data_IF_334763543736
#
_entry.id   IF_334763543736
#
_cell.length_a   1.000
_cell.length_b   1.000
_cell.length_c   1.000
_cell.angle_alpha   90.00
_cell.angle_beta   90.00
_cell.angle_gamma   90.00
#
_symmetry.space_group_name_H-M   'P 1'
#
loop_
_entity.id
_entity.type
_entity.pdbx_description
1 polymer ?
#
# COMPACT_ATOMS: atom_id res chain seq x y z
N UNK A 1 27.20 -24.70 8.29
CA UNK A 1 26.19 -24.29 7.05
C UNK A 1 25.78 -23.15 7.89
N UNK A 2 26.54 -21.83 7.68
CA UNK A 2 25.98 -20.51 7.95
C UNK A 2 25.00 -19.91 7.36
N UNK A 3 24.05 -19.44 8.07
CA UNK A 3 22.49 -18.78 7.46
C UNK A 3 23.02 -17.24 7.43
N UNK A 4 23.21 -17.22 5.71
CA UNK A 4 23.62 -16.23 5.15
C UNK A 4 22.27 -15.15 5.67
N UNK A 5 21.88 -14.19 6.82
CA UNK A 5 21.70 -13.00 6.87
C UNK A 5 21.39 -12.24 5.82
N UNK A 6 20.57 -12.55 4.64
CA UNK A 6 19.89 -11.66 4.25
C UNK A 6 19.39 -10.65 4.72
N UNK A 7 20.12 -9.48 4.63
CA UNK A 7 19.69 -8.30 4.82
C UNK A 7 18.83 -7.70 4.29
N UNK A 8 17.69 -7.95 3.89
CA UNK A 8 16.20 -7.40 2.73
C UNK A 8 16.35 -6.22 2.86
N UNK A 9 16.44 -4.95 2.30
CA UNK A 9 16.10 -3.88 2.23
C UNK A 9 14.39 -3.82 3.21
N UNK A 10 14.31 -2.86 3.70
CA UNK A 10 12.82 -2.38 4.70
C UNK A 10 11.59 -3.13 4.34
N UNK A 11 11.08 -3.97 4.45
CA UNK A 11 9.68 -4.06 3.32
C UNK A 11 8.79 -2.91 2.98
N UNK A 12 8.98 -2.83 1.38
CA UNK A 12 8.35 -1.50 0.65
C UNK A 12 7.25 -1.01 1.13
N UNK A 13 6.11 -2.43 1.61
CA UNK A 13 4.93 -1.95 2.28
C UNK A 13 4.82 -1.21 3.72
N UNK A 14 5.55 -1.25 4.28
CA UNK A 14 5.15 -0.31 5.82
C UNK A 14 5.75 0.86 5.98
N UNK A 15 4.77 1.80 6.10
CA UNK A 15 5.28 3.18 6.37
C UNK A 15 5.15 3.68 7.44
N UNK A 16 5.61 3.76 8.53
CA UNK A 16 5.60 4.31 9.88
C UNK A 16 4.91 5.59 10.02
N UNK A 17 5.30 7.00 9.62
CA UNK A 17 5.63 7.85 9.58
C UNK A 17 5.26 8.57 8.46
N UNK A 18 3.51 8.18 7.57
CA UNK A 18 2.83 8.74 6.62
C UNK A 18 1.47 8.80 6.88
N UNK A 19 0.88 9.79 6.58
CA UNK A 19 -0.89 10.09 6.93
C UNK A 19 -1.11 9.55 5.56
N UNK A 20 -3.12 9.33 5.49
CA UNK A 20 -3.75 9.01 4.87
C UNK A 20 -3.40 9.60 2.98
N UNK A 21 -3.70 11.03 2.90
CA UNK A 21 -2.93 11.86 2.03
C UNK A 21 -1.56 11.50 1.51
N UNK A 22 -0.93 11.22 2.34
CA UNK A 22 1.06 10.83 1.63
C UNK A 22 0.89 9.13 1.30
N UNK A 23 0.27 8.68 2.07
CA UNK A 23 0.05 7.25 1.25
C UNK A 23 -0.82 7.01 -0.10
N UNK A 24 -1.89 8.29 -0.28
CA UNK A 24 -3.05 7.84 -1.66
C UNK A 24 -1.83 8.80 -2.51
N UNK A 25 -1.12 10.13 -2.60
CA UNK A 25 0.14 10.37 -3.22
C UNK A 25 1.46 9.91 -3.54
N UNK A 26 1.55 8.34 -2.93
CA UNK A 26 2.49 7.72 -3.06
C UNK A 26 1.88 6.76 -3.99
N UNK A 27 0.84 6.12 -3.51
CA UNK A 27 0.15 5.34 -4.44
C UNK A 27 -0.15 5.84 -5.84
N UNK A 28 -0.48 7.13 -6.22
CA UNK A 28 -1.24 7.53 -7.16
C UNK A 28 0.17 8.14 -8.22
N UNK A 29 1.85 8.45 -7.42
CA UNK A 29 2.43 8.86 -8.11
C UNK A 29 3.35 7.46 -8.54
N UNK A 30 3.43 6.81 -7.67
CA UNK A 30 4.24 5.35 -7.74
C UNK A 30 3.92 4.36 -8.11
N UNK A 31 2.41 4.04 -7.30
CA UNK A 31 2.17 2.58 -7.65
C UNK A 31 1.67 2.46 -8.80
N UNK A 32 1.23 1.18 -8.96
CA UNK A 32 0.29 0.27 -10.18
C UNK A 32 -0.88 -0.52 -9.61
N UNK A 33 -1.09 -0.78 -10.41
CA UNK A 33 -2.82 -2.09 -10.38
C UNK A 33 -2.43 -2.50 -8.98
N UNK A 34 -3.13 -2.89 -8.16
CA UNK A 34 -3.37 -3.57 -6.67
C UNK A 34 -1.99 -3.14 -6.25
N UNK A 35 -1.20 -2.01 -5.93
CA UNK A 35 -0.56 -1.84 -5.23
C UNK A 35 -0.65 -1.23 -4.16
N UNK A 36 0.28 -1.62 -2.92
CA UNK A 36 -0.44 -1.80 -1.73
C UNK A 36 0.36 -1.02 -0.69
N UNK A 37 0.19 -0.74 0.62
CA UNK A 37 0.72 -0.29 1.73
C UNK A 37 0.06 0.30 2.81
N UNK A 38 0.55 -0.49 3.84
CA UNK A 38 0.53 -0.75 5.08
C UNK A 38 1.19 0.88 5.98
N UNK A 39 0.09 1.57 6.63
CA UNK A 39 0.53 2.78 7.68
C UNK A 39 -0.21 2.84 9.15
N UNK A 40 0.38 3.37 9.96
CA UNK A 40 -0.47 3.29 11.56
C UNK A 40 -1.79 4.00 11.36
N UNK A 41 -2.42 3.97 11.94
CA UNK A 41 -4.25 4.07 11.76
C UNK A 41 -4.12 6.11 12.74
N UNK A 42 -4.37 7.16 11.92
CA UNK A 42 -4.18 8.43 12.62
C UNK A 42 -5.63 8.31 13.19
N UNK A 43 -6.75 7.59 13.21
CA UNK A 43 -8.21 7.45 14.00
C UNK A 43 -8.43 6.40 14.82
N UNK A 44 -7.62 5.52 15.42
CA UNK A 44 -7.73 4.40 16.04
C UNK A 44 -5.71 4.33 16.11
N UNK A 45 -5.54 5.08 17.39
CA UNK A 45 -4.13 4.73 17.93
C UNK A 45 -3.69 3.40 18.11
N UNK A 46 -2.72 2.65 17.80
CA UNK A 46 -2.21 1.25 18.12
C UNK A 46 -2.37 0.20 16.97
N UNK A 47 -3.44 0.37 15.88
CA UNK A 47 -4.14 0.12 14.70
C UNK A 47 -3.24 0.73 13.55
N UNK A 48 -3.43 -0.60 12.18
CA UNK A 48 -3.17 -0.23 11.03
C UNK A 48 -3.90 -0.01 10.25
N UNK A 49 -3.62 1.12 8.87
CA UNK A 49 -4.35 1.09 8.17
C UNK A 49 -3.85 0.69 6.12
N UNK A 50 -4.53 -0.19 5.93
CA UNK A 50 -3.74 -0.92 4.67
C UNK A 50 -4.62 0.61 3.75
N UNK A 51 -3.56 1.09 2.57
CA UNK A 51 -4.38 2.17 0.95
C UNK A 51 -3.74 0.97 0.17
N UNK A 52 -4.29 0.83 -0.52
CA UNK A 52 -4.09 -0.08 -1.67
C UNK A 52 -5.22 0.62 -3.06
N UNK A 53 -4.22 1.15 -4.14
CA UNK A 53 -5.11 1.45 -5.60
C UNK A 53 -5.94 0.20 -6.04
N UNK A 54 -6.80 0.44 -6.84
CA UNK A 54 -7.56 -0.27 -7.22
C UNK A 54 -7.77 -0.14 -8.71
N UNK A 55 -8.07 -1.49 -9.91
CA UNK A 55 -7.67 -1.36 -11.13
C UNK A 55 -8.29 -0.19 -11.77
N UNK A 56 -8.50 1.07 -12.22
CA UNK A 56 -9.46 2.04 -12.73
C UNK A 56 -9.80 1.74 -14.02
N UNK A 57 -10.64 0.00 -13.88
CA UNK A 57 -11.08 -0.06 -15.37
C UNK A 57 -11.81 -1.31 -15.48
N UNK A 58 -11.99 -1.79 -14.76
CA UNK A 58 -12.74 -3.45 -14.52
C UNK A 58 -14.50 -2.79 -14.15
N UNK A 59 -14.68 -1.19 -14.00
CA UNK A 59 -16.16 -1.22 -14.10
C UNK A 59 -16.50 -0.41 -15.98
N UNK A 60 -15.67 -0.81 -17.15
CA UNK A 60 -16.51 -0.39 -17.98
C UNK A 60 -17.46 -0.75 -18.10
N UNK A 61 -18.44 0.48 -17.78
CA UNK A 61 -19.68 -0.21 -18.64
C UNK A 61 -20.64 -0.90 -19.66
N UNK A 62 -19.39 -1.85 -20.02
CA UNK A 62 -20.13 -2.88 -21.21
C UNK A 62 -20.54 -4.34 -20.12
N UNK A 63 -20.21 -4.45 -18.91
CA UNK A 63 -20.31 -5.37 -18.75
C UNK A 63 -21.85 -5.85 -18.51
N UNK A 64 -22.03 -6.97 -19.11
CA UNK A 64 -23.83 -7.19 -19.20
C UNK A 64 -24.65 -8.30 -18.58
N UNK A 65 -24.15 -7.65 -17.16
CA UNK A 65 -24.79 -8.35 -15.61
C UNK A 65 -26.24 -7.21 -14.89
#
# INVERSE_FOLDING_TARGET
MSRLILIYPSPRWFHPNISGVEAENLLLTRGVDGSFLARPSKSNPGDFTLSATTMDGWMDESAPW
#
